data_IF_969630851651
#
_entry.id   IF_969630851651
#
_cell.length_a   1.000
_cell.length_b   1.000
_cell.length_c   1.000
_cell.angle_alpha   90.00
_cell.angle_beta   90.00
_cell.angle_gamma   90.00
#
_symmetry.space_group_name_H-M   'P 1'
#
loop_
_entity.id
_entity.type
_entity.pdbx_description
1 polymer ?
#
# COMPACT_ATOMS: atom_id res chain seq x y z
N UNK A 1 -25.00 -23.04 -58.37
CA UNK A 1 -25.24 -21.51 -57.30
C UNK A 1 -23.42 -21.59 -56.49
N UNK A 2 -22.95 -20.60 -56.42
CA UNK A 2 -22.09 -20.79 -55.65
C UNK A 2 -22.84 -20.02 -54.11
N UNK A 3 -22.49 -20.54 -52.61
CA UNK A 3 -23.12 -19.56 -52.23
C UNK A 3 -21.96 -19.03 -51.34
N UNK A 4 -21.88 -18.25 -51.37
CA UNK A 4 -20.60 -17.11 -50.63
C UNK A 4 -20.77 -16.85 -49.22
N UNK A 5 -19.66 -17.35 -48.15
CA UNK A 5 -19.92 -17.23 -46.67
C UNK A 5 -19.01 -15.23 -47.01
N UNK A 6 -19.67 -14.46 -46.64
CA UNK A 6 -19.36 -13.24 -45.67
C UNK A 6 -18.69 -13.42 -44.41
N UNK A 7 -17.77 -13.36 -44.18
CA UNK A 7 -17.05 -13.85 -42.73
C UNK A 7 -16.62 -11.81 -42.23
N UNK A 8 -17.73 -11.28 -41.40
CA UNK A 8 -17.50 -10.07 -40.87
C UNK A 8 -16.73 -10.37 -40.04
N UNK A 9 -15.12 -9.45 -40.24
CA UNK A 9 -13.81 -9.36 -38.97
C UNK A 9 -14.50 -8.14 -38.59
N UNK A 10 -15.22 -8.45 -36.94
CA UNK A 10 -14.83 -7.02 -36.30
C UNK A 10 -13.84 -6.83 -35.87
N UNK A 11 -12.98 -5.91 -36.42
CA UNK A 11 -12.27 -5.30 -35.51
C UNK A 11 -12.40 -4.51 -34.40
N UNK A 12 -11.79 -5.06 -32.35
CA UNK A 12 -12.30 -4.52 -31.54
C UNK A 12 -10.62 -3.62 -31.57
N UNK A 13 -11.05 -2.26 -31.79
CA UNK A 13 -10.13 -1.11 -31.67
C UNK A 13 -10.02 -1.13 -29.83
N UNK A 14 -8.50 -1.91 -29.32
CA UNK A 14 -8.08 -1.82 -27.96
C UNK A 14 -7.66 -0.54 -27.58
N UNK A 15 -8.88 0.70 -27.20
CA UNK A 15 -7.90 1.88 -27.07
C UNK A 15 -7.34 1.70 -25.37
N UNK A 16 -5.96 1.58 -25.85
CA UNK A 16 -4.66 1.48 -24.92
C UNK A 16 -4.83 2.89 -24.02
N UNK A 17 -5.90 3.35 -23.38
CA UNK A 17 -5.57 4.39 -22.10
C UNK A 17 -4.06 4.54 -21.53
N UNK A 18 -3.08 4.90 -22.63
CA UNK A 18 -1.99 5.36 -22.01
C UNK A 18 -1.94 6.00 -20.47
N UNK A 19 -1.97 5.58 -19.20
CA UNK A 19 -1.96 6.01 -18.36
C UNK A 19 -1.30 7.11 -17.88
N UNK A 20 -1.89 8.58 -16.93
CA UNK A 20 -0.91 9.35 -16.87
C UNK A 20 0.27 8.82 -15.47
N UNK A 21 1.18 9.96 -15.93
CA UNK A 21 2.34 9.77 -15.27
C UNK A 21 1.46 10.13 -13.69
N UNK A 22 1.66 9.66 -12.84
CA UNK A 22 0.88 9.84 -11.06
C UNK A 22 1.72 11.18 -11.23
N UNK A 23 1.46 12.05 -10.12
CA UNK A 23 2.44 13.38 -8.99
C UNK A 23 3.25 12.76 -8.45
N UNK A 24 4.59 12.64 -8.00
CA UNK A 24 5.65 12.26 -6.97
C UNK A 24 4.83 12.13 -5.58
N UNK A 25 5.16 11.11 -5.11
CA UNK A 25 4.45 10.79 -3.49
C UNK A 25 5.04 11.64 -2.87
N UNK A 26 4.11 12.19 -1.79
CA UNK A 26 5.61 12.77 -0.98
C UNK A 26 4.61 12.07 0.29
N UNK A 27 5.23 11.99 1.11
CA UNK A 27 4.87 11.56 2.82
C UNK A 27 3.99 12.52 3.29
N UNK A 28 4.88 13.43 3.23
CA UNK A 28 3.72 14.95 4.11
C UNK A 28 2.71 14.66 3.46
N UNK A 29 2.18 14.81 2.67
CA UNK A 29 0.86 15.17 1.99
C UNK A 29 -0.20 13.65 1.79
N UNK A 30 -0.02 12.29 1.16
CA UNK A 30 0.04 11.32 0.26
C UNK A 30 -0.43 10.37 1.77
N UNK A 31 -0.12 10.55 2.85
CA UNK A 31 -0.28 9.67 3.94
C UNK A 31 -1.22 9.64 4.75
N UNK A 32 -1.63 8.59 5.60
CA UNK A 32 -2.54 9.09 6.76
C UNK A 32 -1.88 9.80 8.23
N UNK A 33 -2.59 10.87 8.49
CA UNK A 33 -2.21 11.50 9.40
C UNK A 33 -2.51 10.27 11.07
N UNK A 34 -3.21 9.42 10.91
CA UNK A 34 -3.38 8.85 12.48
C UNK A 34 -2.46 7.17 12.19
N UNK A 35 -2.44 6.89 13.47
CA UNK A 35 -1.71 5.52 12.80
C UNK A 35 -2.66 4.29 13.30
N UNK A 36 -2.50 3.16 12.43
CA UNK A 36 -2.89 1.78 12.67
C UNK A 36 -2.09 0.90 13.83
N UNK A 37 -2.90 1.19 15.39
CA UNK A 37 -2.38 0.51 16.49
C UNK A 37 -2.65 -0.85 16.19
N UNK A 38 -0.85 -1.20 16.49
CA UNK A 38 -1.28 -2.71 16.51
C UNK A 38 -1.78 -3.86 17.41
N UNK A 39 -2.44 -4.95 17.43
CA UNK A 39 -3.50 -5.75 18.77
C UNK A 39 -1.73 -6.45 19.53
N UNK A 40 -0.92 -6.57 19.50
CA UNK A 40 0.59 -7.02 19.88
C UNK A 40 1.20 -6.27 20.07
N UNK A 41 2.18 -6.24 21.55
CA UNK A 41 2.94 -5.67 21.69
C UNK A 41 4.79 -6.38 21.85
N UNK A 42 5.48 -6.22 21.72
CA UNK A 42 6.58 -6.74 21.83
C UNK A 42 7.69 -6.82 22.77
N UNK A 43 7.83 -7.28 23.89
CA UNK A 43 8.61 -7.52 24.46
C UNK A 43 9.81 -8.40 24.45
N UNK A 44 11.51 -7.37 24.36
CA UNK A 44 12.48 -8.66 23.89
C UNK A 44 12.41 -9.63 22.57
N UNK A 45 11.52 -8.84 21.84
CA UNK A 45 11.22 -9.77 20.25
C UNK A 45 10.08 -11.01 20.26
N UNK A 46 9.67 -10.96 22.07
CA UNK A 46 8.37 -11.81 21.91
C UNK A 46 7.05 -11.67 21.72
N UNK A 47 6.13 -11.50 20.98
CA UNK A 47 4.68 -11.39 20.41
C UNK A 47 4.32 -11.65 21.96
N UNK A 48 3.68 -10.46 22.72
CA UNK A 48 2.40 -10.52 23.50
C UNK A 48 0.83 -9.87 23.45
N UNK A 49 0.12 -10.28 23.76
CA UNK A 49 -1.09 -10.08 23.34
C UNK A 49 -1.29 -8.84 24.20
N UNK A 50 -1.68 -7.41 24.32
CA UNK A 50 -1.90 -6.07 24.67
C UNK A 50 -3.38 -6.77 25.54
N UNK A 51 -2.79 -6.30 26.76
CA UNK A 51 -3.65 -6.50 27.88
C UNK A 51 -4.25 -4.90 28.61
N UNK A 52 -5.07 -5.32 29.14
CA UNK A 52 -5.90 -4.20 29.55
C UNK A 52 -7.54 -3.32 28.94
N UNK A 53 -7.23 -1.80 30.13
CA UNK A 53 -7.76 -0.85 29.32
C UNK A 53 -8.29 -0.04 28.19
N UNK A 54 -6.30 0.17 27.90
CA UNK A 54 -5.48 0.07 26.53
C UNK A 54 -5.85 -0.54 25.38
N UNK A 55 -6.35 -2.47 25.75
CA UNK A 55 -6.57 -3.19 24.64
C UNK A 55 -8.33 -3.34 24.59
N UNK A 56 -9.04 -1.94 25.19
CA UNK A 56 -10.38 -2.53 24.98
C UNK A 56 -10.90 -1.19 24.76
N UNK A 57 -10.05 -0.07 24.26
CA UNK A 57 -10.49 1.09 23.40
C UNK A 57 -10.84 0.63 22.11
N UNK A 58 -11.56 0.68 21.59
CA UNK A 58 -11.88 0.96 19.73
C UNK A 58 -10.71 1.33 19.06
N UNK A 59 -9.71 0.51 19.05
CA UNK A 59 -8.42 0.58 18.51
C UNK A 59 -8.49 0.58 16.94
N UNK A 60 -7.93 1.12 15.63
CA UNK A 60 -8.09 0.70 14.55
C UNK A 60 -7.05 -0.03 14.04
N UNK A 61 -6.94 -1.43 14.32
CA UNK A 61 -6.11 -2.53 14.59
C UNK A 61 -6.08 -3.28 13.18
N UNK A 62 -4.87 -3.92 12.74
CA UNK A 62 -5.08 -5.16 11.49
C UNK A 62 -5.52 -4.19 10.15
N UNK A 63 -4.99 -3.14 9.99
CA UNK A 63 -5.76 -2.30 8.96
C UNK A 63 -4.53 -2.23 7.82
N UNK A 64 -2.80 -2.15 8.27
CA UNK A 64 -2.01 -1.98 7.59
C UNK A 64 -2.29 -2.27 6.26
N UNK A 65 -2.74 -3.42 5.73
CA UNK A 65 -3.02 -3.51 4.36
C UNK A 65 -3.90 -2.95 3.59
N UNK A 66 -4.86 -2.06 4.22
CA UNK A 66 -6.38 -1.52 3.90
C UNK A 66 -5.66 -0.06 3.44
N UNK A 67 -5.04 0.59 4.79
CA UNK A 67 -4.48 1.79 4.58
C UNK A 67 -3.15 1.71 3.69
N UNK A 68 -2.15 0.84 3.55
CA UNK A 68 -1.40 0.82 2.26
C UNK A 68 -1.71 0.46 1.04
N UNK A 69 -3.24 0.17 0.67
CA UNK A 69 -3.73 -0.33 -0.38
C UNK A 69 -4.40 1.11 -0.93
N UNK A 70 -5.06 1.71 0.36
CA UNK A 70 -5.70 3.33 0.34
C UNK A 70 -5.06 4.10 -0.08
N UNK A 71 -3.80 4.52 0.45
CA UNK A 71 -2.69 4.96 0.06
C UNK A 71 -2.70 5.42 -1.29
N UNK A 72 -2.26 3.95 -1.95
CA UNK A 72 -1.98 3.91 -3.41
C UNK A 72 -3.18 4.17 -3.91
N UNK A 73 -4.67 4.15 -3.76
CA UNK A 73 -5.72 4.28 -4.24
C UNK A 73 -5.98 5.65 -4.40
N UNK A 74 -5.73 6.79 -3.12
CA UNK A 74 -6.04 8.04 -3.20
C UNK A 74 -4.92 8.74 -3.90
N UNK A 75 -3.44 8.36 -4.20
CA UNK A 75 -2.33 8.89 -4.59
C UNK A 75 -3.07 8.98 -6.66
N UNK A 76 -3.82 7.40 -7.15
CA UNK A 76 -3.80 7.36 -8.53
C UNK A 76 -5.08 7.77 -8.71
N UNK A 77 -6.05 8.19 -7.81
CA UNK A 77 -6.93 8.34 -8.08
C UNK A 77 -8.08 9.96 -7.73
N UNK A 78 -7.40 9.85 -6.59
CA UNK A 78 -7.87 11.65 -5.80
C UNK A 78 -7.13 12.75 -6.65
N UNK A 79 -8.15 13.87 -6.20
CA UNK A 79 -7.22 15.39 -6.23
C UNK A 79 -7.98 16.00 -5.44
N UNK A 80 -6.91 16.54 -4.60
CA UNK A 80 -7.89 17.67 -3.79
C UNK A 80 -8.00 19.19 -3.83
N UNK A 81 -8.58 19.66 -3.53
CA UNK A 81 -9.14 21.02 -3.38
C UNK A 81 -9.75 22.04 -2.25
N UNK A 82 -8.13 22.63 -1.97
CA UNK A 82 -8.39 23.04 -0.95
C UNK A 82 -9.44 24.50 -0.56
N UNK A 83 -9.64 24.97 -1.62
CA UNK A 83 -10.45 26.79 -1.76
C UNK A 83 -11.95 26.20 -2.14
N UNK A 84 -12.38 24.83 -2.46
CA UNK A 84 -13.70 24.51 -2.20
C UNK A 84 -14.05 23.92 -0.83
N UNK A 85 -15.78 24.22 -0.67
CA UNK A 85 -16.32 23.73 0.72
C UNK A 85 -16.23 22.52 1.18
N UNK A 86 -15.94 22.02 2.38
CA UNK A 86 -15.88 20.72 2.66
C UNK A 86 -17.36 20.13 2.28
N UNK A 87 -17.30 18.70 2.00
CA UNK A 87 -18.60 17.84 2.01
C UNK A 87 -18.66 17.07 3.84
N UNK A 88 -20.38 17.59 3.71
CA UNK A 88 -20.78 16.68 4.59
C UNK A 88 -20.51 15.17 5.20
N UNK A 89 -20.41 14.39 5.92
CA UNK A 89 -20.22 13.08 5.92
C UNK A 89 -20.39 11.91 5.38
N UNK A 90 -21.88 12.22 4.32
CA UNK A 90 -22.47 11.47 4.18
C UNK A 90 -21.66 11.46 2.64
N UNK A 91 -21.68 12.55 1.68
CA UNK A 91 -21.20 13.16 0.73
C UNK A 91 -19.77 12.32 0.63
N UNK A 92 -18.95 12.68 1.56
CA UNK A 92 -17.48 12.65 2.27
C UNK A 92 -17.29 11.09 1.99
N UNK A 93 -18.19 9.81 2.81
CA UNK A 93 -17.86 8.62 2.81
C UNK A 93 -18.44 8.28 1.48
N UNK A 94 -19.08 8.73 0.30
CA UNK A 94 -19.99 8.34 -1.19
C UNK A 94 -18.31 8.06 -1.55
N UNK A 95 -17.57 9.33 -1.59
CA UNK A 95 -16.40 9.62 -2.61
C UNK A 95 -15.11 9.05 -2.14
N UNK A 96 -15.09 8.42 -0.89
CA UNK A 96 -14.09 8.00 -0.25
C UNK A 96 -14.20 6.37 -0.87
N UNK A 97 -15.43 5.77 -0.85
CA UNK A 97 -15.94 4.81 -1.85
C UNK A 97 -15.46 4.59 -3.26
N UNK A 98 -15.91 5.79 -3.95
CA UNK A 98 -15.20 5.76 -5.20
C UNK A 98 -14.10 5.83 -5.68
N UNK A 99 -13.38 6.25 -4.65
CA UNK A 99 -11.75 5.58 -4.82
C UNK A 99 -11.61 4.57 -4.66
N UNK A 100 -12.04 3.51 -3.23
CA UNK A 100 -11.49 2.61 -2.46
C UNK A 100 -11.85 1.66 -3.07
N UNK A 101 -13.19 1.62 -4.15
CA UNK A 101 -13.64 0.39 -4.66
C UNK A 101 -12.90 0.32 -6.40
N UNK A 102 -11.96 1.37 -6.68
CA UNK A 102 -11.13 1.39 -7.81
C UNK A 102 -9.78 0.29 -7.44
N UNK A 103 -9.63 -0.84 -8.73
CA UNK A 103 -8.67 -1.44 -8.05
C UNK A 103 -7.32 -0.95 -7.88
N UNK A 104 -6.74 -0.99 -7.15
CA UNK A 104 -4.77 -0.69 -6.83
C UNK A 104 -3.88 -0.94 -7.74
N UNK A 105 -3.97 -1.92 -8.17
CA UNK A 105 -3.39 -2.53 -9.71
C UNK A 105 -3.61 -1.37 -10.74
N UNK A 106 -4.94 -0.47 -10.87
CA UNK A 106 -4.42 -0.13 -12.52
C UNK A 106 -4.25 1.18 -12.40
N UNK A 107 -3.58 1.74 -13.88
CA UNK A 107 -3.54 3.08 -13.97
C UNK A 107 -4.20 3.94 -12.97
N UNK A 108 -2.90 4.54 -13.02
CA UNK A 108 -3.81 6.20 -12.46
C UNK A 108 -4.85 7.00 -13.47
N UNK A 109 -5.76 7.94 -13.32
CA UNK A 109 -6.77 8.35 -13.56
C UNK A 109 -5.79 9.90 -14.10
N UNK A 110 -6.10 9.76 -15.20
CA UNK A 110 -6.07 11.58 -15.65
C UNK A 110 -6.42 12.87 -14.76
N UNK A 111 -5.81 13.75 -14.55
CA UNK A 111 -5.77 14.52 -13.41
C UNK A 111 -7.18 14.96 -13.04
N UNK A 112 -7.62 15.52 -14.55
CA UNK A 112 -9.28 15.90 -14.96
C UNK A 112 -10.25 14.88 -14.17
N UNK A 113 -9.88 13.71 -14.54
CA UNK A 113 -11.38 12.57 -14.01
C UNK A 113 -10.78 11.96 -12.55
N UNK A 114 -9.77 12.59 -11.70
CA UNK A 114 -9.68 12.01 -10.57
C UNK A 114 -11.06 12.63 -9.94
N UNK A 115 -11.40 12.09 -8.43
CA UNK A 115 -12.12 11.93 -7.61
C UNK A 115 -11.61 13.30 -6.58
N UNK A 116 -12.66 14.34 -6.61
CA UNK A 116 -12.17 15.52 -5.77
C UNK A 116 -12.68 15.51 -4.65
N UNK A 117 -11.66 16.09 -3.42
CA UNK A 117 -11.73 15.97 -2.27
C UNK A 117 -11.84 17.38 -1.82
N UNK A 118 -12.61 17.96 -1.43
CA UNK A 118 -12.98 19.74 -1.29
C UNK A 118 -12.67 19.75 0.11
N UNK A 119 -11.94 21.16 0.24
CA UNK A 119 -12.01 21.64 1.61
C UNK A 119 -10.70 21.15 2.59
N UNK A 120 -9.83 20.27 1.47
CA UNK A 120 -8.24 20.14 2.07
C UNK A 120 -7.43 20.04 1.15
N UNK A 121 -6.43 20.04 1.27
CA UNK A 121 -5.07 20.27 0.55
C UNK A 121 -4.41 18.79 0.13
N UNK A 122 -5.00 17.91 1.24
CA UNK A 122 -4.01 16.33 0.87
C UNK A 122 -4.50 15.81 1.72
N UNK A 123 -4.37 14.37 1.77
CA UNK A 123 -5.06 13.23 2.44
C UNK A 123 -4.43 13.15 4.15
N UNK A 124 -3.36 13.94 4.00
CA UNK A 124 -2.83 13.96 5.31
C UNK A 124 -3.89 14.43 6.10
N UNK A 125 -3.80 16.18 5.70
CA UNK A 125 -4.74 17.10 6.19
C UNK A 125 -6.44 16.17 6.55
N UNK A 126 -6.76 15.73 5.81
CA UNK A 126 -7.97 15.25 5.21
C UNK A 126 -7.94 14.04 6.65
N UNK A 127 -6.99 13.57 6.36
CA UNK A 127 -7.37 12.54 7.98
C UNK A 127 -6.82 13.02 9.22
N UNK A 128 -6.63 13.58 9.35
CA UNK A 128 -6.43 14.81 10.60
C UNK A 128 -7.84 15.07 10.86
N UNK A 129 -8.46 16.13 10.29
CA UNK A 129 -10.06 16.13 10.48
C UNK A 129 -11.23 15.15 10.43
N UNK A 130 -10.94 14.48 9.65
CA UNK A 130 -12.19 13.10 8.96
C UNK A 130 -11.39 11.75 9.60
N UNK A 131 -10.39 11.50 10.60
CA UNK A 131 -10.03 10.59 10.71
C UNK A 131 -11.17 9.28 11.11
N UNK A 132 -11.73 9.39 11.89
CA UNK A 132 -12.98 8.12 12.17
C UNK A 132 -13.70 8.10 10.97
N UNK A 133 -14.21 9.19 9.96
CA UNK A 133 -14.95 8.47 9.10
C UNK A 133 -14.17 7.67 8.21
N UNK A 134 -12.85 8.27 7.51
CA UNK A 134 -11.72 7.23 6.96
C UNK A 134 -11.91 6.42 7.05
N UNK A 135 -11.43 5.58 8.75
CA UNK A 135 -11.31 4.54 9.41
C UNK A 135 -13.04 3.60 8.84
N UNK A 136 -14.30 4.34 9.46
CA UNK A 136 -15.32 3.46 9.27
C UNK A 136 -15.66 3.21 7.97
N UNK A 137 -15.06 3.88 7.04
CA UNK A 137 -15.23 3.75 5.27
C UNK A 137 -14.10 3.00 4.59
N UNK A 138 -13.17 3.08 4.38
CA UNK A 138 -11.80 2.23 4.06
C UNK A 138 -12.17 0.95 3.69
N UNK A 139 -12.94 0.23 4.56
CA UNK A 139 -13.15 -1.38 5.16
C UNK A 139 -12.35 -1.83 5.62
N UNK A 140 -12.55 -3.49 5.94
CA UNK A 140 -11.97 -4.33 6.85
C UNK A 140 -10.95 -4.48 5.86
N UNK A 141 -9.46 -5.01 6.93
CA UNK A 141 -8.29 -5.81 6.53
C UNK A 141 -8.10 -7.33 5.96
N UNK A 142 -9.00 -7.85 6.44
CA UNK A 142 -9.10 -9.81 6.91
C UNK A 142 -9.06 -9.73 5.65
N UNK A 143 -9.95 -9.20 4.25
CA UNK A 143 -10.49 -10.09 3.39
C UNK A 143 -9.12 -10.03 2.12
N UNK A 144 -8.08 -9.00 2.72
CA UNK A 144 -6.67 -9.73 1.95
C UNK A 144 -6.08 -10.70 2.15
N UNK A 145 -5.74 -11.09 3.34
CA UNK A 145 -5.95 -12.67 3.66
C UNK A 145 -6.56 -14.03 2.63
N UNK A 146 -7.46 -13.31 2.31
CA UNK A 146 -8.12 -14.58 1.52
C UNK A 146 -8.17 -14.17 -0.57
N UNK A 147 -7.31 -12.99 -0.46
CA UNK A 147 -6.41 -13.09 -1.87
C UNK A 147 -5.91 -14.36 -2.55
N UNK A 148 -6.49 -15.41 -3.74
CA UNK A 148 -5.77 -16.45 -3.79
C UNK A 148 -4.39 -15.86 -4.54
N UNK A 149 -4.18 -15.29 -4.79
CA UNK A 149 -2.35 -14.80 -4.80
C UNK A 149 -1.18 -14.27 -3.92
N UNK A 150 -2.22 -14.56 -2.37
CA UNK A 150 -1.70 -14.27 -1.06
C UNK A 150 -1.34 -15.60 -0.56
N UNK A 151 -2.07 -16.73 -1.19
CA UNK A 151 -1.34 -17.95 -0.28
C UNK A 151 0.29 -18.23 -0.83
N UNK A 152 1.04 -17.76 -1.57
CA UNK A 152 2.37 -17.33 -1.69
C UNK A 152 3.60 -16.70 -0.28
N UNK A 153 2.43 -16.13 -0.12
CA UNK A 153 3.02 -15.47 1.48
C UNK A 153 3.30 -16.78 2.54
N UNK A 154 2.37 -17.60 2.73
CA UNK A 154 2.64 -19.08 3.20
C UNK A 154 3.98 -20.02 2.82
N UNK A 155 3.57 -20.21 1.59
CA UNK A 155 4.02 -20.85 0.69
C UNK A 155 5.24 -21.26 -0.10
N UNK A 156 5.56 -19.95 -0.26
CA UNK A 156 6.55 -19.63 -1.55
C UNK A 156 7.62 -18.68 -0.87
N UNK A 157 8.71 -19.54 -0.40
CA UNK A 157 9.91 -19.55 0.72
C UNK A 157 11.34 -19.32 0.13
N UNK A 158 11.43 -18.83 -1.41
CA UNK A 158 12.80 -18.78 -2.44
C UNK A 158 13.63 -17.65 -2.44
N UNK A 159 14.86 -17.74 -2.19
CA UNK A 159 15.67 -16.69 -2.52
C UNK A 159 15.49 -16.00 -3.69
N UNK A 160 14.86 -16.81 -4.52
CA UNK A 160 15.01 -16.49 -6.32
C UNK A 160 13.50 -15.36 -6.44
N UNK A 161 12.16 -15.14 -5.47
CA UNK A 161 10.90 -14.90 -5.61
C UNK A 161 11.47 -13.73 -4.43
N UNK A 162 12.74 -13.43 -3.52
CA UNK A 162 12.87 -12.48 -3.45
C UNK A 162 13.76 -11.56 -4.27
N UNK A 163 14.78 -11.80 -4.73
CA UNK A 163 15.37 -11.23 -6.14
C UNK A 163 14.66 -10.60 -6.88
N UNK A 164 13.74 -11.55 -7.65
CA UNK A 164 12.36 -11.27 -8.35
C UNK A 164 11.30 -10.32 -8.18
N UNK A 165 11.42 -10.20 -6.78
CA UNK A 165 10.80 -8.92 -5.69
C UNK A 165 11.40 -7.67 -5.87
N UNK A 166 12.81 -7.82 -5.40
CA UNK A 166 13.77 -6.61 -5.71
C UNK A 166 13.63 -6.12 -7.25
N UNK A 167 13.77 -7.12 -8.40
CA UNK A 167 14.05 -6.56 -9.40
C UNK A 167 12.55 -5.58 -9.69
N UNK A 168 11.48 -5.89 -9.73
CA UNK A 168 10.15 -5.71 -9.52
C UNK A 168 9.89 -4.36 -9.05
N UNK A 169 10.41 -4.41 -7.79
CA UNK A 169 10.06 -2.79 -7.14
C UNK A 169 11.72 -1.42 -7.50
N UNK A 170 12.47 -2.29 -7.69
CA UNK A 170 13.13 -1.34 -9.21
C UNK A 170 12.67 -0.80 -10.21
N UNK A 171 12.10 -1.31 -11.10
CA UNK A 171 11.81 -1.28 -12.40
C UNK A 171 10.22 -0.39 -11.72
N UNK A 172 9.67 -0.67 -10.64
CA UNK A 172 8.62 0.33 -10.47
C UNK A 172 8.73 1.70 -9.77
N UNK A 173 9.82 1.90 -8.91
CA UNK A 173 10.62 2.89 -8.67
C UNK A 173 10.65 4.14 -9.71
N UNK A 174 11.94 3.20 -10.23
CA UNK A 174 12.02 3.88 -11.91
C UNK A 174 11.55 4.64 -13.09
N UNK A 175 9.96 3.67 -12.73
CA UNK A 175 8.93 4.53 -13.08
C UNK A 175 7.98 5.67 -12.43
N UNK A 176 9.18 5.97 -11.40
CA UNK A 176 7.76 6.72 -10.86
C UNK A 176 6.46 5.92 -9.94
N UNK A 177 6.29 4.61 -9.82
CA UNK A 177 5.35 3.80 -9.18
C UNK A 177 5.57 3.51 -7.92
N UNK A 178 4.53 3.48 -7.15
CA UNK A 178 4.09 3.15 -5.55
C UNK A 178 4.69 1.17 -5.74
N UNK A 179 4.99 1.11 -4.74
CA UNK A 179 5.41 -0.28 -4.46
C UNK A 179 4.65 -1.08 -3.12
N UNK A 180 3.30 -1.56 -3.20
CA UNK A 180 3.12 -1.96 -2.11
C UNK A 180 3.91 -3.65 -1.68
N UNK A 181 4.12 -3.15 0.06
CA UNK A 181 4.88 -4.92 0.05
C UNK A 181 3.71 -5.25 1.31
N UNK A 182 4.04 -6.66 1.58
CA UNK A 182 3.88 -7.53 2.69
C UNK A 182 5.12 -7.77 3.65
N UNK A 183 5.50 -7.80 4.71
CA UNK A 183 6.79 -7.64 5.05
C UNK A 183 6.14 -9.18 6.19
N UNK A 184 7.08 -10.10 6.24
CA UNK A 184 6.66 -11.37 7.21
C UNK A 184 8.66 -12.17 7.58
N UNK A 185 8.32 -12.58 9.02
CA UNK A 185 9.10 -13.18 9.32
C UNK A 185 8.63 -14.77 9.32
N UNK A 186 7.36 -15.33 8.88
CA UNK A 186 7.03 -16.38 8.94
C UNK A 186 7.43 -17.31 8.09
N UNK A 187 7.36 -18.59 7.81
CA UNK A 187 7.15 -19.18 9.65
C UNK A 187 8.01 -19.45 10.28
N UNK A 188 9.29 -18.82 10.17
CA UNK A 188 10.54 -18.96 10.99
C UNK A 188 10.30 -18.26 12.29
N UNK A 189 9.89 -17.27 12.50
CA UNK A 189 9.81 -16.47 13.68
C UNK A 189 8.14 -15.54 13.49
N UNK A 190 7.04 -15.05 14.28
CA UNK A 190 6.39 -14.30 14.06
C UNK A 190 5.99 -13.23 14.46
N UNK A 191 7.47 -12.38 14.22
CA UNK A 191 7.84 -10.99 14.60
C UNK A 191 7.55 -10.00 13.43
N UNK A 192 7.17 -10.40 12.45
CA UNK A 192 6.64 -9.66 11.92
C UNK A 192 5.51 -10.21 10.76
N UNK A 193 4.69 -9.14 10.80
CA UNK A 193 3.24 -9.76 9.83
C UNK A 193 2.74 -7.83 9.38
N UNK A 194 3.16 -7.66 8.31
CA UNK A 194 2.60 -6.10 8.07
C UNK A 194 3.28 -5.72 6.78
N UNK A 195 2.08 -4.77 6.74
CA UNK A 195 2.23 -4.09 4.76
C UNK A 195 2.68 -2.89 4.83
N UNK A 196 3.77 -2.34 4.33
CA UNK A 196 4.29 -1.08 3.56
C UNK A 196 4.08 -0.72 2.12
N UNK A 197 4.34 0.63 2.81
CA UNK A 197 4.16 0.90 1.12
C UNK A 197 5.53 2.01 0.59
N UNK A 198 6.55 1.23 -0.55
CA UNK A 198 7.54 1.67 -0.71
C UNK A 198 7.17 2.96 -1.84
N UNK A 199 8.06 3.85 -1.53
CA UNK A 199 7.74 5.76 -2.40
C UNK A 199 9.09 5.90 -2.60
N UNK A 200 9.79 5.44 -2.27
CA UNK A 200 11.24 6.27 -2.91
C UNK A 200 12.62 5.12 -3.04
N UNK A 201 13.35 5.44 -3.22
CA UNK A 201 14.61 4.81 -3.26
C UNK A 201 15.99 6.08 -2.51
N UNK A 202 16.45 5.73 -1.60
CA UNK A 202 17.70 6.32 -1.09
C UNK A 202 19.29 6.47 -1.64
N UNK A 203 19.93 7.45 -1.87
CA UNK A 203 21.02 7.18 -2.57
C UNK A 203 21.54 6.39 -2.18
N UNK A 204 22.72 5.45 -2.95
CA UNK A 204 23.39 4.15 -2.47
C UNK A 204 24.12 4.78 -1.13
N UNK A 205 24.60 4.33 -0.29
CA UNK A 205 25.52 4.63 1.13
C UNK A 205 27.00 3.73 0.65
N UNK A 206 28.07 4.08 1.50
CA UNK A 206 29.14 2.84 1.37
C UNK A 206 28.68 1.72 2.31
N UNK A 207 27.35 1.38 2.51
CA UNK A 207 27.01 0.21 2.94
C UNK A 207 26.79 -1.05 1.83
N UNK A 208 26.88 -0.23 0.99
CA UNK A 208 26.90 -1.47 -0.75
C UNK A 208 25.64 -2.41 -0.48
N UNK A 209 24.17 -1.47 0.05
CA UNK A 209 23.03 -1.83 0.04
C UNK A 209 22.07 -0.27 -0.59
N UNK A 210 20.65 -1.27 -1.36
CA UNK A 210 20.06 -0.53 -1.63
C UNK A 210 18.77 -0.17 -0.61
N UNK A 211 18.81 0.81 -0.23
CA UNK A 211 17.77 1.57 0.99
C UNK A 211 16.74 2.24 0.36
N UNK A 212 15.68 2.36 0.69
CA UNK A 212 14.63 2.71 0.55
C UNK A 212 13.61 3.34 1.51
N UNK A 213 13.02 3.92 1.37
CA UNK A 213 11.60 4.56 2.33
C UNK A 213 10.51 4.43 1.98
N UNK A 214 9.89 4.21 3.05
CA UNK A 214 8.07 3.40 3.23
C UNK A 214 7.56 4.02 4.02
N UNK A 215 6.32 4.23 3.91
CA UNK A 215 5.13 4.53 4.63
C UNK A 215 4.72 3.57 5.21
N UNK A 216 4.86 3.36 6.43
CA UNK A 216 4.43 2.26 7.63
C UNK A 216 2.86 2.85 8.16
N UNK A 217 1.87 2.79 8.19
CA UNK A 217 1.07 3.02 8.53
C UNK A 217 0.93 3.32 10.00
N UNK A 218 1.59 2.28 10.87
CA UNK A 218 2.12 2.21 12.53
C UNK A 218 2.61 3.21 12.97
N UNK A 219 3.04 3.89 12.36
CA UNK A 219 3.89 4.99 12.14
C UNK A 219 4.12 6.59 11.09
N UNK A 220 2.26 6.82 11.34
CA UNK A 220 2.41 7.75 10.55
C UNK A 220 3.52 9.46 10.56
N UNK A 221 4.05 8.95 11.85
CA UNK A 221 4.56 10.37 12.43
C UNK A 221 6.33 10.37 10.65
N UNK A 222 6.85 9.37 10.54
CA UNK A 222 7.72 9.73 9.70
C UNK A 222 7.77 8.50 8.88
N UNK A 223 8.77 8.73 7.66
CA UNK A 223 8.82 7.67 6.62
C UNK A 223 10.00 6.64 7.76
N UNK A 224 9.56 5.22 7.19
CA UNK A 224 10.34 3.56 7.81
C UNK A 224 11.47 3.59 6.70
N UNK A 225 12.54 2.59 7.11
CA UNK A 225 13.75 1.97 6.43
C UNK A 225 13.27 0.70 6.14
N UNK A 226 13.24 0.72 4.82
CA UNK A 226 13.72 -0.87 4.20
C UNK A 226 15.01 -1.07 3.15
N UNK A 227 15.70 -2.21 3.53
CA UNK A 227 17.35 -2.29 2.42
C UNK A 227 16.55 -3.95 1.86
N UNK A 228 17.56 -3.81 0.73
CA UNK A 228 18.11 -4.63 -0.11
C UNK A 228 19.26 -4.99 0.32
N UNK A 229 19.74 -6.28 0.97
CA UNK A 229 21.25 -6.99 0.90
C UNK A 229 21.71 -7.94 0.02
N UNK A 230 22.55 -7.42 -1.18
CA UNK A 230 22.85 -8.42 -2.48
C UNK A 230 23.58 -9.51 -1.95
N UNK A 231 24.33 -9.58 -0.74
CA UNK A 231 25.07 -10.41 -0.70
C UNK A 231 24.29 -11.42 0.42
N UNK A 232 23.54 -11.41 0.81
CA UNK A 232 21.63 -12.11 1.66
C UNK A 232 20.44 -12.50 0.67
N UNK A 233 20.86 -11.67 -0.39
CA UNK A 233 19.48 -11.91 -1.48
C UNK A 233 18.39 -11.99 -0.52
N UNK A 234 18.40 -11.02 0.53
CA UNK A 234 17.37 -10.77 1.49
C UNK A 234 16.69 -8.95 1.22
N UNK A 235 16.07 -9.00 1.93
CA UNK A 235 15.11 -7.57 2.20
C UNK A 235 15.49 -7.56 3.64
N UNK A 236 16.01 -6.55 4.92
CA UNK A 236 15.59 -6.20 5.59
C UNK A 236 14.74 -5.10 6.20
N UNK A 237 14.13 -4.81 7.61
CA UNK A 237 13.36 -4.06 7.61
C UNK A 237 13.85 -3.29 8.81
N UNK A 238 13.39 -1.93 9.18
CA UNK A 238 14.03 -1.50 10.43
C UNK A 238 13.40 -1.82 11.62
N UNK A 239 14.47 -1.11 12.90
CA UNK A 239 13.77 -2.02 14.35
C UNK A 239 12.58 -0.82 14.69
N UNK A 240 11.34 -1.12 15.19
CA UNK A 240 10.54 -0.98 15.89
C UNK A 240 10.60 -1.29 17.02
N UNK A 241 8.74 -1.13 17.18
CA UNK A 241 8.37 -1.10 18.81
C UNK A 241 7.96 -2.07 19.14
N UNK A 242 7.49 -2.95 17.76
CA UNK A 242 6.91 -4.34 17.28
C UNK A 242 7.68 -5.28 16.46
N UNK A 243 8.93 -5.32 15.94
CA UNK A 243 10.03 -5.76 15.18
C UNK A 243 11.41 -5.63 16.02
N UNK A 244 11.94 -6.39 16.30
CA UNK A 244 13.48 -6.48 16.71
C UNK A 244 14.22 -5.85 15.61
N UNK A 245 13.56 -5.69 13.70
CA UNK A 245 14.69 -5.20 13.01
C UNK A 245 15.52 -6.40 12.46
N UNK A 246 16.11 -5.74 10.76
CA UNK A 246 16.90 -7.11 10.25
C UNK A 246 15.99 -7.91 9.22
N UNK A 247 16.27 -9.16 9.15
CA UNK A 247 15.96 -9.62 7.79
C UNK A 247 14.37 -9.96 7.97
N UNK A 248 13.91 -9.55 6.76
CA UNK A 248 11.99 -9.87 6.03
C UNK A 248 11.89 -10.18 5.03
N UNK A 249 10.75 -11.40 4.68
CA UNK A 249 10.43 -11.92 3.10
C UNK A 249 9.63 -10.74 3.07
N UNK A 250 9.71 -10.38 2.09
CA UNK A 250 9.29 -9.07 1.22
C UNK A 250 7.92 -10.40 -0.18
N UNK A 251 6.86 -9.55 -0.33
CA UNK A 251 6.14 -10.10 -1.18
C UNK A 251 4.92 -8.68 -1.73
N UNK A 252 4.83 -8.86 -3.02
CA UNK A 252 4.22 -7.22 -3.64
C UNK A 252 2.95 -7.64 -3.29
N UNK A 253 2.26 -6.81 -2.93
CA UNK A 253 1.01 -6.97 -2.91
C UNK A 253 0.30 -5.54 -3.97
N UNK A 254 -1.03 -6.12 -4.24
CA UNK A 254 -1.57 -4.86 -4.42
C UNK A 254 -1.25 -4.20 -6.35
N UNK A 255 -0.13 -5.33 -6.60
CA UNK A 255 0.33 -4.97 -8.09
C UNK A 255 -0.52 -5.84 -9.60
N UNK A 256 -1.28 -6.91 -9.39
CA UNK A 256 -1.81 -7.25 -9.99
C UNK A 256 -3.35 -7.93 -9.62
N UNK A 257 -4.35 -8.48 -10.72
CA UNK A 257 -5.52 -8.50 -10.05
C UNK A 257 -5.85 -9.59 -9.23
N UNK A 258 -4.96 -10.73 -9.39
CA UNK A 258 -5.17 -11.54 -8.44
C UNK A 258 -4.04 -11.53 -7.20
N UNK A 259 -3.25 -10.84 -6.96
CA UNK A 259 -2.82 -10.59 -5.69
C UNK A 259 -3.54 -10.29 -4.77
#
# INVERSE_FOLDING_TARGET
MKIGFTVIVALLASLTSVGAIPPSFHFDRDTFAFANMTVFEYENGIAHLRRGAEAKQRRYTRRCFVLSRTAVQFHKFARFDPHAAPLDDRALAQRIRMVTTRPAWREPLPEKERVVFPGYADLREMSKGRGLLLQETVGHGWPTYWRLGNYRMLFVQSRGYQEKTHANLEAALARGELFALYLTTLPQKFTLNHAVLVFAKQKSDSSGRDNYLVYDSNHPEKPRHLWWSERDRAFGFEKDWDFVGGYARAYQIYGKPLQ
#
